data_IF_980720322767
#
_entry.id   IF_980720322767
#
_cell.length_a   1.000
_cell.length_b   1.000
_cell.length_c   1.000
_cell.angle_alpha   90.00
_cell.angle_beta   90.00
_cell.angle_gamma   90.00
#
_symmetry.space_group_name_H-M   'P 1'
#
loop_
_entity.id
_entity.type
_entity.pdbx_description
1 polymer ?
#
# COMPACT_ATOMS: atom_id res chain seq x y z
N UNK A 1 14.51 -9.02 -16.48
CA UNK A 1 13.47 -9.84 -15.59
C UNK A 1 12.39 -8.01 -15.45
N UNK A 2 11.74 -7.54 -15.33
CA UNK A 2 10.63 -7.04 -15.23
C UNK A 2 9.85 -6.74 -13.90
N UNK A 3 10.40 -6.45 -12.80
CA UNK A 3 9.94 -6.32 -11.62
C UNK A 3 8.77 -4.81 -11.21
N UNK A 4 7.85 -5.25 -10.35
CA UNK A 4 6.67 -4.04 -9.86
C UNK A 4 7.22 -3.97 -8.30
N UNK A 5 7.40 -3.10 -7.68
CA UNK A 5 7.27 -2.48 -5.95
C UNK A 5 5.89 -1.87 -6.17
N UNK A 6 5.02 -2.28 -5.57
CA UNK A 6 4.18 -1.45 -4.96
C UNK A 6 4.10 -0.84 -3.28
N UNK A 7 3.68 0.55 -3.41
CA UNK A 7 4.37 1.36 -1.89
C UNK A 7 2.84 1.38 -1.32
N UNK A 8 2.14 0.87 -0.80
CA UNK A 8 0.55 1.39 -0.67
C UNK A 8 0.66 2.17 0.71
N UNK A 9 -0.27 3.37 0.56
CA UNK A 9 -0.60 4.45 1.11
C UNK A 9 0.25 4.81 2.28
N UNK A 10 1.74 5.04 1.82
CA UNK A 10 2.52 5.46 2.80
C UNK A 10 2.09 6.99 2.98
N UNK A 11 1.07 7.43 3.37
CA UNK A 11 0.85 8.75 4.01
C UNK A 11 0.31 9.20 5.51
N UNK A 12 0.90 10.53 5.68
CA UNK A 12 0.72 11.04 6.59
C UNK A 12 -0.30 10.70 7.26
N UNK A 13 -1.68 10.92 7.56
CA UNK A 13 -2.57 10.32 7.88
C UNK A 13 -2.73 8.83 8.78
N UNK A 14 -1.87 7.52 8.34
CA UNK A 14 -1.64 6.57 8.25
C UNK A 14 -0.65 6.58 9.19
N UNK A 15 0.35 6.95 9.12
CA UNK A 15 1.65 6.91 9.98
C UNK A 15 1.64 7.68 11.04
N UNK A 16 1.68 9.46 11.01
CA UNK A 16 1.65 9.81 12.12
C UNK A 16 0.56 10.62 12.50
N UNK A 17 -0.57 10.48 11.60
CA UNK A 17 -1.69 11.81 11.48
C UNK A 17 -2.87 11.20 12.22
N UNK A 18 -4.08 11.61 11.40
CA UNK A 18 -5.53 10.63 12.42
C UNK A 18 -5.43 9.19 12.56
N UNK A 19 -5.14 8.75 11.61
CA UNK A 19 -4.90 7.02 11.52
C UNK A 19 -3.71 6.08 12.01
N UNK A 20 -3.14 7.11 12.55
CA UNK A 20 -0.81 6.98 12.48
C UNK A 20 -1.23 6.11 13.83
N UNK A 21 -0.35 4.78 13.94
CA UNK A 21 0.34 3.90 15.16
C UNK A 21 1.99 4.25 15.03
N UNK A 22 2.04 3.45 16.06
CA UNK A 22 3.62 3.08 16.40
C UNK A 22 3.66 2.53 15.28
N UNK A 23 3.11 0.65 15.15
CA UNK A 23 3.62 -0.06 14.20
C UNK A 23 3.81 0.56 13.28
N UNK A 24 3.15 1.61 12.31
CA UNK A 24 3.39 2.31 10.90
C UNK A 24 4.59 3.33 11.48
N UNK A 25 5.10 3.75 12.38
CA UNK A 25 6.06 4.34 12.17
C UNK A 25 7.17 3.70 11.89
N UNK A 26 7.37 2.83 12.56
CA UNK A 26 8.38 1.30 12.70
C UNK A 26 8.79 1.21 11.35
N UNK A 27 7.75 1.05 10.54
CA UNK A 27 8.04 0.64 9.30
C UNK A 27 8.99 1.65 8.28
N UNK A 28 8.85 3.09 8.99
CA UNK A 28 8.78 3.97 7.70
C UNK A 28 10.51 3.73 7.22
N UNK A 29 11.67 3.35 7.79
CA UNK A 29 12.79 3.41 7.51
C UNK A 29 13.04 1.73 6.56
N UNK A 30 12.47 1.29 6.74
CA UNK A 30 12.46 -0.44 6.12
C UNK A 30 11.73 -0.09 4.89
N UNK A 31 10.78 0.59 4.63
CA UNK A 31 10.03 1.03 3.32
C UNK A 31 11.16 2.32 2.56
N UNK A 32 11.26 2.68 3.25
CA UNK A 32 12.71 3.99 2.46
C UNK A 32 13.97 3.10 2.15
N UNK A 33 14.56 2.24 2.79
CA UNK A 33 15.60 1.36 2.17
C UNK A 33 15.14 0.43 0.81
N UNK A 34 13.50 0.08 1.12
CA UNK A 34 13.40 -0.87 0.35
C UNK A 34 12.84 -0.30 -1.14
N UNK A 35 12.25 1.37 -1.22
CA UNK A 35 11.95 1.95 -2.15
C UNK A 35 13.32 2.36 -2.97
N UNK A 36 14.38 2.91 -1.90
CA UNK A 36 16.22 3.12 -2.62
C UNK A 36 16.56 1.91 -3.40
N UNK A 37 16.64 0.58 -2.89
CA UNK A 37 16.97 -0.63 -3.40
C UNK A 37 16.30 -0.66 -4.83
N UNK A 38 14.67 -1.07 -4.65
CA UNK A 38 14.31 -1.31 -5.85
C UNK A 38 14.92 -0.21 -7.11
N UNK A 39 14.57 1.43 -6.65
CA UNK A 39 15.14 1.95 -7.61
C UNK A 39 16.30 1.47 -8.32
N UNK A 40 17.75 1.20 -7.31
CA UNK A 40 18.81 1.07 -7.85
C UNK A 40 18.56 -0.39 -8.36
N UNK A 41 18.27 -0.70 -8.42
CA UNK A 41 17.80 -2.10 -9.13
C UNK A 41 16.76 -2.19 -10.10
N UNK A 42 16.93 -0.85 -10.30
CA UNK A 42 15.64 -0.43 -11.91
C UNK A 42 14.17 -1.24 -11.88
N UNK A 43 13.75 -1.60 -10.96
CA UNK A 43 12.61 -1.82 -10.73
C UNK A 43 11.43 -0.72 -10.84
N UNK A 44 10.09 -1.07 -11.57
CA UNK A 44 9.19 0.11 -11.49
C UNK A 44 8.44 -0.04 -10.10
N UNK A 45 8.27 1.37 -10.00
CA UNK A 45 7.27 1.90 -8.70
C UNK A 45 6.27 2.51 -8.55
N UNK A 46 5.03 1.87 -8.29
CA UNK A 46 3.44 3.18 -7.97
C UNK A 46 3.63 2.82 -6.59
N UNK A 47 3.43 4.29 -6.56
CA UNK A 47 2.71 4.60 -5.26
C UNK A 47 1.53 4.55 -5.04
N UNK A 48 0.64 4.02 -4.28
CA UNK A 48 -1.26 4.47 -4.12
C UNK A 48 -1.03 4.96 -3.15
N UNK A 49 -2.19 5.71 -2.96
CA UNK A 49 -2.96 7.30 -2.63
C UNK A 49 -3.87 6.56 -1.79
N UNK A 50 -4.24 6.61 -0.73
CA UNK A 50 -6.03 6.49 -0.29
C UNK A 50 -6.25 7.61 -0.57
N UNK A 51 -7.38 7.90 -0.88
CA UNK A 51 -7.85 9.32 -1.10
C UNK A 51 -9.73 9.73 -1.08
N UNK A 52 -9.66 10.21 -0.26
CA UNK A 52 -11.31 10.90 0.24
C UNK A 52 -11.87 12.23 -0.27
N UNK A 53 -12.84 12.81 -0.32
CA UNK A 53 -12.84 13.77 -0.41
C UNK A 53 -13.63 14.43 0.88
N UNK A 54 -14.46 15.61 1.01
CA UNK A 54 -14.40 16.21 1.63
C UNK A 54 -16.44 15.52 2.76
N UNK A 55 -17.28 15.14 1.37
CA UNK A 55 -18.13 14.50 1.90
C UNK A 55 -17.55 12.90 2.69
N UNK A 56 -16.69 12.75 3.13
CA UNK A 56 -16.08 11.29 3.26
C UNK A 56 -16.94 11.00 5.02
N UNK A 57 -17.49 11.74 5.61
CA UNK A 57 -18.26 11.51 6.65
C UNK A 57 -19.90 10.72 5.97
N UNK A 58 -20.33 11.06 5.18
CA UNK A 58 -21.34 10.59 4.32
C UNK A 58 -20.97 9.18 3.77
N UNK A 59 -20.07 9.17 3.57
CA UNK A 59 -19.65 7.72 2.80
C UNK A 59 -19.84 6.23 3.64
N UNK A 60 -20.69 5.47 2.89
CA UNK A 60 -20.38 3.88 3.96
C UNK A 60 -19.43 3.72 5.04
N UNK A 61 -17.53 4.40 4.27
CA UNK A 61 -16.92 3.80 4.91
C UNK A 61 -16.78 4.90 5.86
N UNK A 62 -17.39 5.91 5.78
CA UNK A 62 -17.26 7.20 6.57
C UNK A 62 -18.13 6.95 7.69
N UNK A 63 -19.12 6.22 7.77
CA UNK A 63 -20.27 5.67 8.47
C UNK A 63 -19.64 4.98 9.68
N UNK A 64 -18.66 4.12 9.06
CA UNK A 64 -18.34 3.05 9.51
C UNK A 64 -17.06 3.44 10.54
N UNK A 65 -16.40 4.18 10.32
CA UNK A 65 -14.92 4.17 10.68
C UNK A 65 -15.19 5.96 10.64
N UNK A 66 -15.79 6.59 11.96
CA UNK A 66 -16.20 8.19 11.68
C UNK A 66 -14.58 8.92 12.02
N UNK A 67 -13.94 8.75 11.48
CA UNK A 67 -12.18 9.85 11.34
C UNK A 67 -12.46 10.02 9.96
N UNK A 68 -12.36 11.13 9.95
CA UNK A 68 -11.88 11.91 8.47
C UNK A 68 -10.25 11.65 8.37
N UNK A 69 -10.34 11.21 7.46
CA UNK A 69 -8.54 11.07 6.82
C UNK A 69 -8.39 10.97 5.50
N UNK A 70 -6.91 11.28 4.92
CA UNK A 70 -6.96 11.43 3.91
C UNK A 70 -7.48 12.20 3.02
N UNK A 71 -7.87 13.23 3.05
CA UNK A 71 -8.97 14.28 2.51
C UNK A 71 -8.05 14.79 1.66
N UNK A 72 -8.41 14.60 -0.13
CA UNK A 72 -7.85 15.04 -0.69
C UNK A 72 -7.53 17.13 -0.49
N UNK A 73 -5.74 16.90 -0.83
CA UNK A 73 -5.43 18.23 -0.87
C UNK A 73 -4.41 18.92 0.88
N UNK A 74 -4.90 17.45 1.97
CA UNK A 74 -4.90 17.74 3.28
C UNK A 74 -3.65 17.23 3.23
N UNK A 75 -2.61 17.93 3.83
CA UNK A 75 -1.15 17.52 4.76
C UNK A 75 -1.48 16.07 5.11
N UNK A 76 -2.38 15.42 5.75
CA UNK A 76 -2.39 13.74 6.25
C UNK A 76 -2.85 13.15 4.53
N UNK A 77 -3.35 13.85 3.86
CA UNK A 77 -3.10 13.27 2.58
C UNK A 77 -1.92 12.98 1.74
N UNK A 78 -1.15 13.64 2.17
CA UNK A 78 0.53 13.99 1.81
C UNK A 78 1.39 12.50 1.77
N UNK A 79 1.91 11.71 0.97
CA UNK A 79 3.06 11.08 1.17
C UNK A 79 4.02 11.59 2.34
N UNK A 80 4.46 10.56 3.27
CA UNK A 80 5.14 11.16 3.95
C UNK A 80 6.42 11.77 3.33
N UNK A 81 6.98 12.80 4.31
CA UNK A 81 8.12 13.58 3.48
C UNK A 81 9.66 12.61 3.20
N UNK A 82 9.90 11.49 4.12
CA UNK A 82 10.82 10.78 4.21
C UNK A 82 11.14 9.80 2.53
N UNK A 83 9.24 9.97 1.93
CA UNK A 83 9.00 9.01 0.53
C UNK A 83 8.84 10.01 -0.48
N UNK A 84 8.70 11.00 -0.34
CA UNK A 84 8.45 12.26 -1.35
C UNK A 84 9.47 12.32 -2.47
N UNK A 85 10.57 12.54 -1.56
CA UNK A 85 11.78 12.55 -2.71
C UNK A 85 11.72 11.66 -3.64
N UNK A 86 11.71 10.60 -3.30
CA UNK A 86 11.15 8.68 -3.53
C UNK A 86 10.37 8.76 -4.59
N UNK A 87 9.30 9.08 -4.55
CA UNK A 87 7.96 9.68 -5.90
C UNK A 87 8.31 10.15 -6.79
N UNK A 88 9.81 10.68 -7.02
CA UNK A 88 9.96 11.16 -8.31
C UNK A 88 10.31 10.29 -9.67
N UNK A 89 9.68 10.17 -10.89
CA UNK A 89 10.07 9.15 -11.61
C UNK A 89 8.50 7.64 -11.63
N UNK A 90 8.51 7.77 -10.63
CA UNK A 90 7.50 7.17 -9.92
C UNK A 90 6.28 7.17 -10.50
N UNK A 91 5.36 6.27 -10.60
CA UNK A 91 3.58 6.40 -10.72
C UNK A 91 2.63 6.70 -9.32
N UNK A 92 1.82 7.47 -9.29
CA UNK A 92 0.83 7.83 -7.88
C UNK A 92 0.06 7.69 -8.72
N UNK A 93 -0.65 6.82 -7.87
CA UNK A 93 -1.87 5.87 -8.35
C UNK A 93 -3.00 6.39 -7.13
N UNK A 94 -3.82 7.40 -6.87
CA UNK A 94 -4.87 7.76 -5.76
C UNK A 94 -6.26 6.42 -6.13
N UNK A 95 -6.65 6.12 -5.00
CA UNK A 95 -7.92 5.34 -4.97
C UNK A 95 -8.40 5.45 -4.05
N UNK A 96 -10.15 5.37 -4.01
CA UNK A 96 -11.27 5.63 -3.57
C UNK A 96 -11.64 4.84 -2.42
N UNK A 97 -10.96 3.62 -2.46
CA UNK A 97 -11.26 2.42 -1.60
C UNK A 97 -10.09 1.60 -1.07
N UNK A 98 -10.17 0.48 -0.08
CA UNK A 98 -8.92 -0.15 -0.08
C UNK A 98 -7.94 -1.02 -1.01
N UNK A 99 -8.91 -1.42 -1.93
CA UNK A 99 -8.12 -2.41 -3.33
C UNK A 99 -8.51 -0.96 -4.14
N UNK A 100 -7.21 -1.19 -5.29
CA UNK A 100 -7.15 -0.69 -6.73
C UNK A 100 -7.70 -1.42 -7.78
N UNK A 101 -8.57 -1.72 -8.34
CA UNK A 101 -8.70 -2.23 -9.54
C UNK A 101 -8.10 -1.31 -10.67
N UNK A 102 -7.87 -0.36 -11.15
CA UNK A 102 -6.74 0.70 -11.53
C UNK A 102 -4.91 -0.25 -11.60
N UNK A 103 -4.75 -0.42 -10.45
CA UNK A 103 -3.42 -1.02 -10.29
C UNK A 103 -3.45 -2.50 -10.87
N UNK A 104 -4.49 -2.97 -10.65
CA UNK A 104 -4.48 -4.45 -10.98
C UNK A 104 -4.52 -4.32 -12.53
N UNK A 105 -5.63 -3.75 -13.02
CA UNK A 105 -5.51 -2.96 -14.76
C UNK A 105 -3.78 -2.86 -15.10
N UNK A 106 -3.00 -2.04 -14.49
CA UNK A 106 -2.16 -1.37 -14.67
C UNK A 106 -1.06 -2.20 -14.64
N UNK A 107 -0.92 -3.33 -13.58
CA UNK A 107 -0.07 -4.42 -13.62
C UNK A 107 -0.21 -5.39 -14.18
N UNK A 108 -1.28 -5.84 -14.57
CA UNK A 108 -1.38 -6.81 -15.95
C UNK A 108 -0.90 -6.48 -17.20
N UNK A 109 -0.97 -4.94 -17.68
CA UNK A 109 -0.24 -4.31 -19.03
C UNK A 109 1.06 -4.53 -18.71
N UNK A 110 1.08 -4.46 -17.42
CA UNK A 110 3.35 -4.14 -17.29
C UNK A 110 4.05 -5.55 -17.98
N UNK A 111 3.32 -6.55 -17.93
CA UNK A 111 3.74 -7.50 -18.04
C UNK A 111 4.77 -8.19 -16.90
N UNK A 112 5.06 -8.14 -15.24
CA UNK A 112 5.87 -8.19 -14.41
C UNK A 112 5.51 -9.41 -14.37
N UNK A 113 6.94 -10.10 -13.69
CA UNK A 113 7.65 -11.60 -13.97
C UNK A 113 7.49 -11.76 -12.00
N UNK A 114 7.17 -10.60 -11.28
CA UNK A 114 7.40 -10.83 -10.22
C UNK A 114 6.71 -9.29 -9.54
N UNK A 115 5.39 -9.31 -8.56
CA UNK A 115 5.07 -7.92 -8.20
C UNK A 115 5.08 -8.14 -5.97
N UNK A 116 5.80 -7.24 -5.91
CA UNK A 116 5.84 -6.57 -4.42
C UNK A 116 5.24 -5.90 -3.90
N UNK A 117 4.17 -5.92 -2.65
CA UNK A 117 3.81 -4.70 -2.22
C UNK A 117 4.68 -4.61 -0.62
N UNK A 118 4.14 -3.63 -0.22
CA UNK A 118 4.88 -2.75 1.10
C UNK A 118 3.91 -1.73 1.15
N UNK A 119 3.71 -1.07 3.05
CA UNK A 119 3.09 -0.08 3.08
C UNK A 119 1.85 -0.68 4.21
N UNK A 120 0.81 0.03 3.73
CA UNK A 120 -0.14 0.68 4.98
C UNK A 120 -1.78 0.24 4.48
N UNK A 121 -2.73 -0.58 5.42
CA UNK A 121 -2.46 -1.36 6.51
C UNK A 121 -2.46 -3.03 6.28
N UNK A 122 -1.82 -3.57 6.37
CA UNK A 122 -1.57 -5.06 5.97
C UNK A 122 -2.79 -5.94 6.11
N UNK A 123 -3.47 -5.76 7.22
CA UNK A 123 -4.99 -5.70 7.08
C UNK A 123 -6.32 -4.85 6.27
N UNK A 124 -5.50 -4.06 5.86
CA UNK A 124 -6.43 -3.40 4.56
C UNK A 124 -6.40 -3.32 3.48
N UNK A 125 -5.24 -2.12 2.97
CA UNK A 125 -5.05 -1.83 1.89
C UNK A 125 -4.22 -2.72 1.06
N UNK A 126 -3.52 -2.98 2.01
CA UNK A 126 -2.22 -4.07 1.33
C UNK A 126 -2.61 -5.81 1.03
N UNK A 127 -3.10 -6.16 1.97
CA UNK A 127 -4.06 -7.54 1.80
C UNK A 127 -5.55 -7.19 0.45
N UNK A 128 -6.33 -5.96 0.65
CA UNK A 128 -7.08 -6.16 -0.42
C UNK A 128 -6.34 -5.77 -1.77
N UNK A 129 -5.13 -4.88 -2.17
CA UNK A 129 -4.87 -4.98 -3.62
C UNK A 129 -3.89 -6.49 -3.57
N UNK A 130 -2.79 -6.74 -2.80
CA UNK A 130 -2.83 -8.25 -2.71
C UNK A 130 -3.67 -9.24 -3.90
N UNK A 131 -4.43 -9.62 -2.70
CA UNK A 131 -5.70 -10.33 -3.50
C UNK A 131 -5.90 -9.95 -4.94
N UNK A 132 -6.83 -8.61 -5.24
CA UNK A 132 -6.86 -8.44 -6.23
C UNK A 132 -5.81 -8.71 -7.79
N UNK A 133 -4.44 -8.09 -7.10
CA UNK A 133 -2.99 -8.66 -8.07
C UNK A 133 -3.47 -10.16 -8.30
N UNK A 134 -3.37 -10.92 -7.22
CA UNK A 134 -3.70 -12.23 -7.53
C UNK A 134 -4.93 -13.10 -8.55
N UNK A 135 -5.59 -12.13 -8.54
CA UNK A 135 -6.94 -12.68 -8.92
C UNK A 135 -6.81 -12.06 -10.29
N UNK A 136 -6.00 -10.99 -10.70
CA UNK A 136 -6.01 -10.50 -12.00
C UNK A 136 -4.66 -11.27 -12.72
N UNK A 137 -3.74 -11.41 -12.09
CA UNK A 137 -2.41 -11.95 -12.57
C UNK A 137 -2.01 -13.33 -11.49
N UNK A 138 -2.69 -14.36 -11.87
CA UNK A 138 -2.77 -15.47 -10.87
C UNK A 138 -1.79 -16.18 -11.02
N UNK A 139 -0.47 -16.16 -12.10
CA UNK A 139 0.45 -16.97 -12.59
C UNK A 139 2.12 -16.12 -12.13
N UNK A 140 1.74 -14.68 -12.12
CA UNK A 140 2.45 -14.03 -11.37
C UNK A 140 2.83 -14.27 -10.02
N UNK A 141 4.16 -14.17 -9.39
CA UNK A 141 4.35 -14.46 -7.98
C UNK A 141 3.94 -12.90 -6.93
N UNK A 142 2.93 -12.83 -6.26
CA UNK A 142 2.85 -11.50 -5.48
C UNK A 142 3.46 -11.65 -4.35
N UNK A 143 4.00 -11.00 -3.58
CA UNK A 143 5.11 -10.77 -2.66
C UNK A 143 4.51 -9.81 -1.56
N UNK A 144 4.36 -9.99 -0.55
CA UNK A 144 4.14 -9.33 0.60
C UNK A 144 5.55 -8.70 1.47
N UNK A 145 6.41 -7.73 1.50
CA UNK A 145 7.52 -7.71 3.35
C UNK A 145 6.78 -7.87 4.34
N UNK A 146 6.75 -8.57 5.01
CA UNK A 146 6.45 -8.51 6.70
C UNK A 146 6.82 -7.28 7.38
N UNK A 147 8.73 -7.40 7.50
CA UNK A 147 9.11 -6.03 7.68
C UNK A 147 8.74 -4.88 7.13
N UNK A 148 8.05 -4.81 6.31
CA UNK A 148 7.91 -3.25 5.03
C UNK A 148 6.40 -2.73 5.08
N UNK A 149 5.39 -3.79 5.96
CA UNK A 149 4.45 -3.60 6.03
C UNK A 149 4.15 -3.63 8.04
N UNK A 150 2.96 -2.64 8.22
CA UNK A 150 1.97 -2.68 9.48
C UNK A 150 1.10 -2.86 9.48
N UNK A 151 0.15 -3.88 10.09
CA UNK A 151 -1.49 -3.45 10.49
C UNK A 151 -1.75 -2.32 11.41
N UNK A 152 -3.04 -2.09 11.92
CA UNK A 152 -3.78 -1.87 12.44
C UNK A 152 -3.31 -1.98 13.95
N UNK A 153 -3.40 -3.45 14.40
CA UNK A 153 -2.54 -3.95 15.34
C UNK A 153 -1.78 -4.97 15.09
N UNK A 154 -0.74 -5.55 15.76
CA UNK A 154 0.01 -6.72 15.64
C UNK A 154 -0.78 -7.57 15.45
N UNK A 155 -1.36 -7.77 15.70
CA UNK A 155 -3.03 -9.50 16.02
C UNK A 155 -3.27 -9.17 14.67
N UNK A 156 -3.67 -8.23 14.31
CA UNK A 156 -4.10 -8.07 12.68
C UNK A 156 -3.30 -7.99 11.36
N UNK A 157 -2.36 -7.64 11.70
CA UNK A 157 -0.92 -7.91 10.88
C UNK A 157 -0.42 -9.45 10.67
N UNK A 158 -0.53 -9.98 11.51
CA UNK A 158 -0.21 -11.56 11.54
C UNK A 158 -1.31 -12.19 11.32
N UNK A 159 -2.55 -11.69 11.76
CA UNK A 159 -3.66 -12.58 10.55
C UNK A 159 -3.73 -12.12 9.40
N UNK A 160 -3.97 -11.13 8.95
CA UNK A 160 -3.68 -10.65 7.26
C UNK A 160 -2.54 -11.54 6.58
N UNK A 161 -1.56 -11.65 6.92
CA UNK A 161 -0.17 -12.70 6.63
C UNK A 161 -0.32 -14.17 6.66
N UNK A 162 -1.33 -14.54 7.26
CA UNK A 162 -1.40 -15.74 7.40
C UNK A 162 -2.84 -16.26 6.24
N UNK A 163 -3.51 -15.12 5.95
CA UNK A 163 -4.49 -15.31 5.21
C UNK A 163 -4.26 -15.16 3.75
N UNK A 164 -3.14 -14.26 3.79
CA UNK A 164 -2.37 -14.04 2.35
C UNK A 164 -1.61 -15.37 2.09
N UNK A 165 -0.86 -16.34 2.92
CA UNK A 165 -0.50 -17.26 2.78
C UNK A 165 -1.26 -18.22 2.48
N UNK A 166 -2.24 -18.42 3.16
CA UNK A 166 -3.45 -19.42 2.30
C UNK A 166 -3.89 -19.13 0.80
N UNK A 167 -3.99 -17.90 0.76
CA UNK A 167 -3.99 -17.29 -1.09
C UNK A 167 -3.15 -17.43 -1.79
N UNK A 168 -1.49 -17.54 -1.54
CA UNK A 168 -0.53 -18.37 -2.48
C UNK A 168 0.18 -16.79 -2.54
N UNK A 169 -0.10 -16.32 -1.88
CA UNK A 169 0.98 -14.85 -1.66
C UNK A 169 2.39 -15.17 -0.76
N UNK A 170 2.90 -14.72 -1.14
CA UNK A 170 4.13 -15.05 -1.06
C UNK A 170 4.63 -13.99 0.46
N UNK A 171 4.80 -14.79 1.63
CA UNK A 171 5.16 -13.15 2.77
C UNK A 171 7.00 -13.61 2.93
N UNK A 172 7.53 -12.14 2.82
CA UNK A 172 9.04 -12.44 2.93
C UNK A 172 9.22 -11.46 4.57
#
# INVERSE_FOLDING_TARGET
MRELLVVVDMQTDFVDGALGTKEAQKIVENVVSKVKSAKECGKDIIFTMDTHQENYPETQEGKKLPVAHCIKGSKGWEIIPKLQKLTQDCMILEKPSFGSTQLAHIAARGQYERIELVGLCTDICVISNAMLLKAFLPEVPIMVDSLCCAGVTPESHERALEAMKACQIEVL
#
